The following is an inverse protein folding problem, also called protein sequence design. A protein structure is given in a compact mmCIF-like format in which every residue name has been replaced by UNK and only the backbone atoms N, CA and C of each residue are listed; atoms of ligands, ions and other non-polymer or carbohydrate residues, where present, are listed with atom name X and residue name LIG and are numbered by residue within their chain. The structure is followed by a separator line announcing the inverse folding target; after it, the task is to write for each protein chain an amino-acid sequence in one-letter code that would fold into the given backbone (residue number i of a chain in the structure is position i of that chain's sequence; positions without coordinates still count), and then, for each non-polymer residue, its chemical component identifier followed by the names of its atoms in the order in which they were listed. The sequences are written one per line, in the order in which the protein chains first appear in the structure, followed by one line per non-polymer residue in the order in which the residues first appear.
data_IF_410334137501
#
_entry.id   IF_410334137501
#
_cell.length_a   1.000
_cell.length_b   1.000
_cell.length_c   1.000
_cell.angle_alpha   90.00
_cell.angle_beta   90.00
_cell.angle_gamma   90.00
#
_symmetry.space_group_name_H-M   'P 1'
#
loop_
_entity.id
_entity.type
_entity.pdbx_description
1 polymer ?
#
# COMPACT_ATOMS: atom_id res chain seq x y z
N UNK A 1 0.49 14.92 -24.32
CA UNK A 1 1.05 13.49 -23.40
C UNK A 1 -0.19 13.12 -22.41
N UNK A 2 -0.26 11.63 -22.48
CA UNK A 2 -1.38 10.63 -21.54
C UNK A 2 -0.83 11.06 -20.03
N UNK A 3 -1.58 11.48 -19.47
CA UNK A 3 -1.54 11.25 -18.21
C UNK A 3 -1.72 9.73 -17.12
N UNK A 4 -0.60 9.75 -16.84
CA UNK A 4 -0.62 8.05 -16.07
C UNK A 4 -1.66 8.35 -14.79
N UNK A 5 -2.47 7.05 -14.97
CA UNK A 5 -3.32 7.31 -13.82
C UNK A 5 -3.26 5.75 -12.99
N UNK A 6 -2.94 5.90 -11.30
CA UNK A 6 -2.92 4.91 -10.65
C UNK A 6 -3.93 4.69 -9.56
N UNK A 7 -4.75 3.90 -9.54
CA UNK A 7 -5.27 3.67 -8.70
C UNK A 7 -4.91 2.95 -6.97
N UNK A 8 -5.07 3.33 -5.51
CA UNK A 8 -4.54 3.00 -4.35
C UNK A 8 -5.45 2.89 -3.75
N UNK A 9 -4.90 1.34 -3.22
CA UNK A 9 -6.03 1.63 -1.75
C UNK A 9 -5.01 1.70 -0.93
N UNK A 10 -5.63 2.32 0.02
CA UNK A 10 -4.60 3.09 1.63
C UNK A 10 -5.40 2.29 2.72
N UNK A 11 -4.53 1.30 3.35
CA UNK A 11 -5.66 0.93 4.86
C UNK A 11 -5.07 0.83 5.83
N UNK A 12 -5.65 2.36 6.49
CA UNK A 12 -4.51 3.12 7.56
C UNK A 12 -5.68 4.07 8.56
N UNK A 13 -5.21 2.84 9.66
CA UNK A 13 -6.72 3.81 10.71
C UNK A 13 -6.33 4.94 11.57
N UNK A 14 -5.07 5.30 11.46
CA UNK A 14 -4.40 6.80 12.07
C UNK A 14 -4.82 7.99 10.62
N UNK A 15 -6.06 8.50 11.32
CA UNK A 15 -6.33 10.05 10.10
C UNK A 15 -5.13 10.54 9.59
N UNK A 16 -4.54 11.05 10.79
CA UNK A 16 -3.07 11.81 10.28
C UNK A 16 -2.34 11.43 9.62
N UNK A 17 -1.65 9.84 9.81
CA UNK A 17 -0.96 9.01 8.92
C UNK A 17 -1.25 9.37 7.13
N UNK A 18 -3.02 8.61 7.30
CA UNK A 18 -3.35 8.70 6.14
C UNK A 18 -3.77 9.74 5.14
N UNK A 19 -4.05 10.89 6.26
CA UNK A 19 -3.81 12.37 5.06
C UNK A 19 -2.47 12.84 4.84
N UNK A 20 -1.23 12.30 5.64
CA UNK A 20 0.10 12.96 4.97
C UNK A 20 0.73 12.16 4.02
N UNK A 21 -0.33 10.82 3.92
CA UNK A 21 0.01 9.62 2.56
C UNK A 21 -0.53 10.31 1.23
N UNK A 22 -1.82 11.13 1.71
CA UNK A 22 -2.34 11.50 0.47
C UNK A 22 -2.13 12.61 0.00
N UNK A 23 -1.54 13.47 1.11
CA UNK A 23 -1.42 14.62 0.61
C UNK A 23 0.24 14.69 0.02
N UNK A 24 1.16 13.81 -0.20
CA UNK A 24 2.31 13.23 -0.90
C UNK A 24 1.98 13.44 -2.31
N UNK A 25 0.99 12.41 -2.23
CA UNK A 25 0.68 11.80 -3.45
C UNK A 25 -0.39 12.72 -4.20
N UNK A 26 -0.60 14.01 -4.01
CA UNK A 26 -1.41 15.66 -4.32
C UNK A 26 -0.34 16.28 -4.96
N UNK A 27 0.97 15.94 -4.44
CA UNK A 27 2.22 16.94 -5.06
C UNK A 27 2.64 16.66 -6.42
N UNK A 28 1.82 15.18 -6.80
CA UNK A 28 2.89 14.37 -7.86
C UNK A 28 1.95 15.06 -9.30
N UNK A 29 2.45 15.56 -10.19
CA UNK A 29 1.80 16.31 -10.98
C UNK A 29 1.34 15.42 -12.49
N UNK A 30 2.34 14.45 -12.86
CA UNK A 30 2.57 13.71 -14.03
C UNK A 30 1.44 12.68 -13.99
N UNK A 31 0.75 12.97 -12.86
CA UNK A 31 0.51 10.61 -12.08
C UNK A 31 -1.28 11.58 -11.85
N UNK A 32 -2.37 11.08 -11.92
CA UNK A 32 -3.90 11.08 -11.59
C UNK A 32 -3.96 9.76 -10.11
N UNK A 33 -3.55 10.18 -9.43
CA UNK A 33 -4.12 9.56 -8.17
C UNK A 33 -5.61 9.03 -8.05
N UNK A 34 -6.07 7.78 -8.18
CA UNK A 34 -7.31 7.79 -7.65
C UNK A 34 -7.17 6.52 -5.97
N UNK A 35 -7.40 7.17 -5.24
CA UNK A 35 -7.40 6.95 -3.67
C UNK A 35 -8.35 6.47 -3.33
N UNK A 36 -8.79 5.15 -2.58
CA UNK A 36 -9.97 4.91 -1.66
C UNK A 36 -9.00 4.69 -0.32
N UNK A 37 -9.37 5.53 0.57
CA UNK A 37 -9.20 5.07 2.04
C UNK A 37 -9.64 4.03 2.94
N UNK A 38 -9.52 3.19 3.67
CA UNK A 38 -10.12 2.52 4.31
C UNK A 38 -9.62 2.25 5.77
N UNK A 39 -10.46 2.62 7.00
CA UNK A 39 -9.94 1.87 8.50
C UNK A 39 -9.29 0.49 9.20
N UNK A 40 -9.80 -0.16 8.05
CA UNK A 40 -10.01 -1.41 8.54
C UNK A 40 -9.93 -2.77 7.55
N UNK A 41 -9.27 -3.76 7.80
CA UNK A 41 -9.13 -5.09 7.18
C UNK A 41 -10.51 -5.45 6.20
N UNK A 42 -11.58 -4.98 7.08
CA UNK A 42 -12.96 -5.89 6.63
C UNK A 42 -13.30 -4.79 5.56
N UNK A 43 -13.05 -3.57 5.61
CA UNK A 43 -13.49 -2.34 4.14
C UNK A 43 -13.06 -2.92 3.32
N UNK A 44 -11.36 -3.39 3.22
CA UNK A 44 -10.45 -3.37 2.47
C UNK A 44 -10.90 -4.59 1.50
N UNK A 45 -11.29 -5.55 2.23
CA UNK A 45 -11.86 -6.73 0.95
C UNK A 45 -12.65 -6.53 0.59
N UNK A 46 -13.72 -5.84 1.14
CA UNK A 46 -14.75 -5.33 0.31
C UNK A 46 -14.31 -4.47 -0.76
N UNK A 47 -14.13 -3.39 -0.94
CA UNK A 47 -13.53 -2.96 -1.94
C UNK A 47 -12.85 -2.98 -2.96
N UNK A 48 -11.80 -4.49 -2.64
CA UNK A 48 -10.97 -5.37 -3.58
C UNK A 48 -12.01 -6.00 -4.66
N UNK A 49 -12.92 -6.83 -3.99
CA UNK A 49 -14.22 -7.00 -4.70
C UNK A 49 -14.35 -6.65 -5.88
N UNK A 50 -15.02 -5.12 -5.57
CA UNK A 50 -15.19 -4.84 -7.12
C UNK A 50 -14.45 -3.28 -7.57
N UNK A 51 -13.13 -3.63 -7.35
CA UNK A 51 -12.16 -2.33 -7.64
C UNK A 51 -10.91 -2.98 -8.30
N UNK A 52 -9.90 -2.48 -9.12
CA UNK A 52 -8.71 -2.71 -9.50
C UNK A 52 -7.75 -2.17 -9.32
N UNK A 53 -7.34 -2.18 -8.08
CA UNK A 53 -6.42 -1.54 -7.67
C UNK A 53 -4.67 -1.98 -8.08
N UNK A 54 -4.14 -0.90 -8.43
CA UNK A 54 -2.78 -0.76 -9.16
C UNK A 54 -1.55 -0.96 -7.94
N UNK A 55 -1.87 -0.84 -6.59
CA UNK A 55 -1.16 -0.86 -5.72
C UNK A 55 -1.43 -0.54 -4.33
N UNK A 56 -1.20 -1.45 -3.04
CA UNK A 56 -1.53 -1.31 -2.21
C UNK A 56 -1.40 -0.89 -0.84
N UNK A 57 -1.48 -0.11 -0.08
CA UNK A 57 -0.62 1.03 1.02
C UNK A 57 -1.22 0.19 2.41
N UNK A 58 -0.61 -0.59 3.08
CA UNK A 58 -0.86 -1.34 4.16
C UNK A 58 -0.76 -1.28 5.25
N UNK A 59 -0.95 -0.96 6.68
CA UNK A 59 -0.93 -0.74 8.24
C UNK A 59 -0.98 -2.48 8.52
N UNK A 60 -0.03 -2.92 9.48
CA UNK A 60 -0.47 -3.79 10.09
C UNK A 60 -1.10 -3.78 11.43
N UNK A 61 -1.34 -2.95 11.81
CA UNK A 61 -1.58 -2.68 13.32
C UNK A 61 -3.28 -1.57 12.70
N UNK A 62 -4.34 -2.41 12.72
CA UNK A 62 -5.70 -2.32 11.76
C UNK A 62 -6.70 -2.73 13.23
N UNK A 63 -7.35 -1.66 13.33
CA UNK A 63 -8.79 -2.33 14.49
C UNK A 63 -9.09 -3.52 14.66
N UNK A 64 -9.30 -4.27 13.50
CA UNK A 64 -9.69 -5.72 12.96
C UNK A 64 -8.75 -6.49 12.95
N UNK A 65 -7.54 -6.44 13.06
CA UNK A 65 -6.35 -7.41 12.84
C UNK A 65 -4.90 -6.54 13.11
N UNK A 66 -4.18 -7.51 13.23
CA UNK A 66 -3.10 -6.82 13.86
C UNK A 66 -1.77 -7.68 13.34
N UNK A 67 -0.30 -7.47 13.07
CA UNK A 67 0.84 -8.18 12.67
C UNK A 67 0.72 -8.93 11.72
N UNK A 68 1.63 -9.70 11.18
CA UNK A 68 1.89 -10.53 9.88
C UNK A 68 0.28 -11.08 9.17
N UNK A 69 -0.71 -11.22 10.23
CA UNK A 69 -1.84 -11.96 9.99
C UNK A 69 -2.49 -10.61 8.71
N UNK A 70 -1.90 -9.94 9.05
CA UNK A 70 -3.08 -8.55 8.48
C UNK A 70 -2.18 -8.54 7.12
N UNK A 71 -1.17 -8.72 6.67
CA UNK A 71 -0.67 -8.88 5.71
C UNK A 71 -0.94 -10.45 4.90
N UNK A 72 -0.72 -11.39 5.35
CA UNK A 72 -1.50 -12.89 4.99
C UNK A 72 -2.69 -12.68 4.71
N UNK A 73 -3.40 -11.99 4.99
CA UNK A 73 -5.03 -12.21 4.66
C UNK A 73 -5.34 -11.22 3.45
N UNK A 74 -4.79 -10.14 3.51
CA UNK A 74 -4.98 -9.21 2.31
C UNK A 74 -4.08 -9.68 0.90
N UNK A 75 -2.96 -10.24 0.89
CA UNK A 75 -2.51 -11.24 0.13
C UNK A 75 -2.87 -11.96 -0.58
N UNK A 76 -3.76 -13.08 0.69
CA UNK A 76 -4.57 -13.98 0.15
C UNK A 76 -5.56 -13.55 -0.55
N UNK A 77 -6.08 -12.47 -0.44
CA UNK A 77 -7.69 -11.69 -1.17
C UNK A 77 -6.94 -11.06 -2.54
N UNK A 78 -6.01 -10.85 -2.86
CA UNK A 78 -5.00 -9.85 -3.49
C UNK A 78 -3.94 -10.14 -4.01
N UNK A 79 -3.67 -11.39 -4.59
CA UNK A 79 -2.70 -12.28 -4.83
C UNK A 79 -1.62 -11.43 -6.03
N UNK A 80 -2.54 -10.45 -6.88
CA UNK A 80 -1.46 -10.24 -8.03
C UNK A 80 -1.42 -8.59 -7.80
N UNK A 81 -2.14 -7.83 -6.68
CA UNK A 81 -1.44 -6.67 -6.40
C UNK A 81 -0.50 -6.49 -5.63
N UNK A 82 0.46 -5.80 -5.77
CA UNK A 82 1.72 -5.06 -5.14
C UNK A 82 0.87 -4.55 -3.88
N UNK A 83 1.44 -5.30 -2.60
CA UNK A 83 1.52 -4.43 -1.51
C UNK A 83 2.68 -4.02 -0.92
N UNK A 84 2.67 -2.95 -0.49
CA UNK A 84 3.54 -1.59 0.36
C UNK A 84 3.37 -1.85 2.06
N UNK A 85 3.99 -2.34 2.62
CA UNK A 85 3.65 -1.76 3.88
C UNK A 85 4.11 -0.77 4.80
N UNK A 86 2.83 -0.41 5.48
CA UNK A 86 3.11 1.49 6.45
C UNK A 86 3.81 0.61 7.57
N UNK A 87 4.52 0.90 8.40
CA UNK A 87 4.85 0.40 9.76
C UNK A 87 5.55 1.83 10.46
N UNK A 88 5.39 1.90 11.70
CA UNK A 88 6.15 2.74 12.69
C UNK A 88 7.09 2.04 13.05
N UNK A 89 8.18 2.81 13.72
CA UNK A 89 9.94 2.30 13.68
C UNK A 89 10.13 0.74 14.79
N UNK A 90 8.58 1.42 15.23
CA UNK A 90 8.88 0.36 16.94
C UNK A 90 8.24 -1.36 16.18
N UNK A 91 7.44 -1.64 15.02
CA UNK A 91 6.78 -2.47 14.32
C UNK A 91 8.17 -2.65 12.84
N UNK A 92 8.78 -2.38 12.78
CA UNK A 92 9.67 -2.85 11.57
C UNK A 92 9.75 -3.84 11.56
N UNK A 93 10.40 -4.81 12.42
CA UNK A 93 10.25 -6.44 12.50
C UNK A 93 9.38 -6.78 11.82
N UNK A 94 7.97 -6.23 11.60
CA UNK A 94 6.37 -6.95 11.18
C UNK A 94 6.64 -6.48 9.86
N UNK A 95 6.56 -5.31 9.37
CA UNK A 95 7.25 -5.54 8.24
C UNK A 95 8.19 -6.23 7.15
N UNK A 96 9.27 -6.36 7.71
CA UNK A 96 10.16 -7.31 7.10
C UNK A 96 10.37 -8.98 6.94
N UNK A 97 9.18 -9.33 7.98
CA UNK A 97 8.99 -10.41 7.90
C UNK A 97 7.85 -10.68 6.94
N UNK A 98 6.82 -9.52 6.50
CA UNK A 98 6.22 -9.22 5.55
C UNK A 98 6.68 -9.31 4.19
N UNK A 99 7.70 -8.84 3.72
CA UNK A 99 8.51 -8.64 2.66
C UNK A 99 8.94 -10.10 1.97
N UNK A 100 9.79 -10.85 3.41
CA UNK A 100 9.73 -12.51 3.35
C UNK A 100 8.73 -12.98 3.21
N UNK A 101 7.41 -12.53 2.96
CA UNK A 101 6.02 -13.55 2.72
C UNK A 101 5.80 -13.27 1.53
N UNK A 102 6.50 -11.93 0.76
CA UNK A 102 5.76 -11.20 -0.30
C UNK A 102 4.94 -10.35 -1.01
N UNK A 103 5.30 -9.22 0.60
CA UNK A 103 4.97 -7.77 0.17
C UNK A 103 6.48 -7.14 -0.53
N UNK A 104 5.96 -6.33 -1.35
CA UNK A 104 7.15 -5.54 -2.23
C UNK A 104 7.99 -4.97 -1.74
N UNK A 105 7.73 -3.92 -0.85
CA UNK A 105 8.77 -2.94 -0.02
C UNK A 105 7.60 -2.85 1.10
N UNK A 106 8.32 -1.89 2.15
CA UNK A 106 7.60 -1.62 3.53
C UNK A 106 8.77 0.11 3.60
N UNK A 107 7.64 0.89 4.01
CA UNK A 107 7.91 2.28 4.49
C UNK A 107 7.75 2.55 5.54
N UNK A 108 8.42 3.48 6.45
CA UNK A 108 8.54 3.87 7.47
C UNK A 108 7.77 5.52 7.69
N UNK A 109 6.49 5.28 8.21
CA UNK A 109 5.91 6.52 8.08
C UNK A 109 6.26 7.31 8.65
N UNK A 110 7.59 7.79 9.32
CA UNK A 110 8.15 9.22 10.31
C UNK A 110 8.99 9.42 9.13
N UNK A 111 9.50 8.27 8.40
CA UNK A 111 10.66 8.99 7.13
C UNK A 111 10.26 8.83 5.94
N UNK A 112 9.39 8.78 5.18
CA UNK A 112 8.79 8.64 3.75
C UNK A 112 8.42 10.31 3.79
N UNK A 113 9.09 10.11 2.66
CA UNK A 113 8.73 12.00 2.02
C UNK A 113 8.36 11.86 0.64
N UNK A 114 7.48 12.51 -0.13
CA UNK A 114 6.55 12.60 -1.32
C UNK A 114 7.75 11.44 -2.35
N UNK A 115 9.15 12.07 -2.44
CA UNK A 115 10.03 10.86 -3.49
C UNK A 115 9.90 9.60 -3.47
N UNK A 116 9.99 9.56 -2.25
CA UNK A 116 10.58 8.20 -1.55
C UNK A 116 9.54 7.19 -2.04
N UNK A 117 8.20 8.05 -1.32
CA UNK A 117 6.95 6.84 -1.59
C UNK A 117 6.53 7.10 -3.07
N UNK A 118 6.54 7.80 -3.98
CA UNK A 118 6.70 7.76 -5.44
C UNK A 118 7.60 6.51 -5.75
N UNK A 119 8.48 6.93 -5.64
CA UNK A 119 9.47 5.48 -5.90
C UNK A 119 9.08 4.23 -5.85
N UNK A 120 8.73 3.87 -4.60
CA UNK A 120 8.16 2.99 -3.94
C UNK A 120 6.95 2.28 -4.84
N UNK A 121 6.26 3.10 -5.26
CA UNK A 121 4.97 2.84 -5.88
C UNK A 121 5.29 2.59 -7.18
N UNK A 122 6.22 3.27 -7.95
CA UNK A 122 6.42 2.81 -8.95
C UNK A 122 7.12 1.06 -9.22
N UNK A 123 8.32 1.15 -7.93
CA UNK A 123 8.92 -0.20 -8.09
C UNK A 123 8.06 -1.36 -8.16
N UNK A 124 7.06 -1.00 -7.04
CA UNK A 124 6.35 -2.03 -6.79
C UNK A 124 5.31 -2.65 -8.34
N UNK A 125 4.60 -1.65 -9.02
CA UNK A 125 4.11 -1.78 -9.70
C UNK A 125 4.83 -2.10 -10.83
N UNK A 126 5.84 -1.89 -11.20
CA UNK A 126 6.45 -1.99 -12.27
C UNK A 126 7.17 -4.00 -11.83
N UNK A 127 7.86 -3.81 -11.01
CA UNK A 127 7.82 -5.37 -10.11
C UNK A 127 6.95 -6.42 -10.51
N UNK A 128 5.68 -6.05 -10.03
CA UNK A 128 5.08 -6.82 -10.37
C UNK A 128 4.07 -7.34 -11.46
N UNK A 129 4.49 -6.48 -12.45
CA UNK A 129 4.40 -6.57 -14.19
C UNK A 129 5.11 -7.13 -14.62
N UNK A 130 6.55 -6.70 -14.73
CA UNK A 130 7.58 -7.61 -15.10
C UNK A 130 7.17 -9.33 -14.53
N UNK A 131 6.85 -9.69 -13.10
CA UNK A 131 6.78 -11.03 -12.50
C UNK A 131 5.83 -11.84 -13.21
N UNK A 132 4.82 -11.12 -13.57
CA UNK A 132 3.52 -11.59 -14.20
C UNK A 132 3.64 -11.72 -15.58
N UNK A 133 4.59 -11.57 -16.49
CA UNK A 133 5.05 -11.72 -17.86
C UNK A 133 5.92 -13.07 -17.99
N UNK A 134 6.62 -13.87 -17.00
CA UNK A 134 7.38 -14.49 -16.63
C UNK A 134 5.88 -16.37 -16.44
#
# INVERSE_FOLDING_TARGET
MIKSSIKILIIEDNPGDARLIQEMLKEVKDIDFEIIHVLRLDEALKYNLTNNFDVILLDLCLPDSEGIDTFNIMNYNAPDIPIIVLTGLEDEIFAVSAVGKGAQEYLIKGEVDCKSLLKSIRRSINHKVIGNLD
#
